data_IF_854286933233
#
_entry.id   IF_854286933233
#
_cell.length_a   1.000
_cell.length_b   1.000
_cell.length_c   1.000
_cell.angle_alpha   90.00
_cell.angle_beta   90.00
_cell.angle_gamma   90.00
#
_symmetry.space_group_name_H-M   'P 1'
#
loop_
_entity.id
_entity.type
_entity.pdbx_description
1 polymer ?
#
# COMPACT_ATOMS: atom_id res chain seq x y z
N UNK A 1 -22.47 7.31 -32.83
CA UNK A 1 -20.78 7.62 -32.71
C UNK A 1 -20.56 8.54 -30.66
N UNK A 2 -20.12 7.71 -29.96
CA UNK A 2 -20.80 8.12 -29.00
C UNK A 2 -18.83 8.47 -28.42
N UNK A 3 -18.33 9.93 -28.21
CA UNK A 3 -16.90 9.76 -27.58
C UNK A 3 -15.98 8.95 -26.84
N UNK A 4 -15.61 8.06 -27.36
CA UNK A 4 -14.86 7.13 -25.87
C UNK A 4 -13.99 8.38 -25.21
N UNK A 5 -14.31 9.01 -24.01
CA UNK A 5 -12.76 9.59 -23.19
C UNK A 5 -11.66 8.79 -23.41
N UNK A 6 -11.10 9.81 -24.09
CA UNK A 6 -9.58 9.64 -24.10
C UNK A 6 -9.02 9.58 -22.88
N UNK A 7 -8.35 8.49 -22.51
CA UNK A 7 -7.09 8.21 -21.09
C UNK A 7 -6.32 8.50 -21.84
N UNK A 8 -6.26 10.15 -20.90
CA UNK A 8 -4.69 10.65 -21.27
C UNK A 8 -3.70 9.82 -20.72
N UNK A 9 -2.89 9.61 -21.41
CA UNK A 9 -1.73 8.74 -20.77
C UNK A 9 -1.01 9.98 -21.03
N UNK A 10 -0.33 11.01 -19.69
CA UNK A 10 0.11 12.03 -20.16
C UNK A 10 1.74 11.02 -20.19
N UNK A 11 2.27 11.67 -21.24
CA UNK A 11 3.51 11.25 -22.29
C UNK A 11 4.44 12.03 -21.43
N UNK A 12 5.79 11.18 -21.16
CA UNK A 12 6.78 11.29 -20.57
C UNK A 12 7.26 12.70 -21.04
N UNK A 13 7.35 13.67 -20.26
CA UNK A 13 7.74 15.15 -20.28
C UNK A 13 9.06 14.90 -20.53
N UNK A 14 9.36 15.17 -21.67
CA UNK A 14 11.25 15.36 -22.09
C UNK A 14 11.57 16.30 -20.97
N UNK A 15 13.39 16.23 -19.99
CA UNK A 15 13.51 17.02 -19.18
C UNK A 15 14.11 18.29 -19.46
N UNK A 16 13.44 19.17 -19.50
CA UNK A 16 13.37 20.65 -19.37
C UNK A 16 15.03 21.11 -18.37
N UNK A 17 15.97 20.92 -18.62
CA UNK A 17 16.78 21.18 -17.50
C UNK A 17 17.17 22.95 -17.30
N UNK A 18 16.17 23.41 -17.81
CA UNK A 18 16.60 25.09 -17.70
C UNK A 18 17.01 25.64 -16.85
N UNK A 19 17.07 25.28 -15.34
CA UNK A 19 17.91 26.09 -14.33
C UNK A 19 18.22 24.68 -13.28
N UNK A 20 19.64 25.12 -12.31
CA UNK A 20 19.27 23.98 -11.66
C UNK A 20 18.89 24.07 -10.55
N UNK A 21 17.80 22.84 -10.13
CA UNK A 21 16.83 22.26 -9.35
C UNK A 21 17.99 22.17 -8.29
N UNK A 22 18.68 22.72 -6.97
CA UNK A 22 19.65 21.93 -6.18
C UNK A 22 18.58 20.18 -5.68
N UNK A 23 17.44 20.16 -5.46
CA UNK A 23 17.60 19.42 -4.82
C UNK A 23 16.11 18.22 -5.62
N UNK A 24 16.64 16.95 -5.73
CA UNK A 24 15.37 16.40 -6.66
C UNK A 24 14.23 15.27 -5.04
N UNK A 25 13.01 15.39 -5.73
CA UNK A 25 12.47 15.01 -4.24
C UNK A 25 11.49 14.07 -4.84
N UNK A 26 11.60 12.11 -4.45
CA UNK A 26 10.10 11.60 -5.22
C UNK A 26 9.14 11.44 -3.63
N UNK A 27 7.50 12.28 -4.00
CA UNK A 27 6.96 12.69 -3.49
C UNK A 27 6.39 11.03 -3.38
N UNK A 28 6.06 10.14 -2.25
CA UNK A 28 4.87 9.18 -2.67
C UNK A 28 3.47 9.09 -1.95
N UNK A 29 2.89 9.00 -2.61
CA UNK A 29 1.76 9.34 -1.81
C UNK A 29 0.55 7.41 -2.33
N UNK A 30 -0.71 7.43 -1.07
CA UNK A 30 -1.13 6.53 -1.21
C UNK A 30 -2.97 7.12 -1.15
N UNK A 31 -3.43 6.87 -2.30
CA UNK A 31 -4.91 7.03 -1.90
C UNK A 31 -5.41 8.65 -1.73
N UNK A 32 -4.21 9.46 -2.37
CA UNK A 32 -4.86 10.70 -1.90
C UNK A 32 -4.12 11.67 -3.14
N UNK A 33 -3.18 12.44 -3.29
CA UNK A 33 -2.85 13.44 -3.73
C UNK A 33 -2.32 12.68 -5.55
N UNK A 34 -2.63 12.74 -6.85
CA UNK A 34 -3.33 14.11 -6.83
C UNK A 34 -5.05 13.92 -7.13
N UNK A 35 -5.75 12.84 -6.49
CA UNK A 35 -6.37 11.63 -7.30
C UNK A 35 -7.59 12.43 -6.18
N UNK A 36 -7.93 12.86 -4.70
CA UNK A 36 -8.61 12.91 -3.57
C UNK A 36 -8.29 14.74 -3.14
N UNK A 37 -9.21 15.25 -2.73
CA UNK A 37 -9.65 16.43 -1.85
C UNK A 37 -9.31 15.84 -0.86
N UNK A 38 -8.55 16.61 0.37
CA UNK A 38 -8.09 16.16 1.41
C UNK A 38 -7.01 16.85 2.50
N UNK A 39 -6.78 16.77 3.84
CA UNK A 39 -6.16 17.35 4.48
C UNK A 39 -4.53 16.67 3.63
N UNK A 40 -4.10 15.54 3.32
CA UNK A 40 -2.80 14.98 2.90
C UNK A 40 -2.69 15.73 1.55
N UNK A 41 -3.49 15.76 0.49
CA UNK A 41 -3.43 16.38 -0.51
C UNK A 41 -3.42 17.92 -0.59
N UNK A 42 -3.95 18.72 0.34
CA UNK A 42 -3.53 20.23 0.51
C UNK A 42 -2.48 20.43 1.26
N UNK A 43 -1.61 19.53 1.81
CA UNK A 43 -0.07 19.72 2.38
C UNK A 43 0.43 19.11 1.25
N UNK A 44 0.57 18.15 0.42
CA UNK A 44 1.17 17.88 -0.76
C UNK A 44 1.26 19.31 -1.94
N UNK A 45 0.52 19.57 -2.09
CA UNK A 45 0.34 20.81 -3.07
C UNK A 45 0.93 21.89 -2.77
N UNK A 46 0.40 22.03 -1.23
CA UNK A 46 1.29 23.45 -0.67
C UNK A 46 3.05 23.38 -0.10
N UNK A 47 3.11 22.47 -0.28
CA UNK A 47 4.40 22.02 -0.12
C UNK A 47 5.26 22.12 -1.52
N UNK A 48 4.97 21.72 -2.38
CA UNK A 48 5.43 21.69 -3.50
C UNK A 48 5.23 22.96 -3.88
N UNK A 49 4.27 23.74 -3.56
CA UNK A 49 4.34 24.86 -4.37
C UNK A 49 4.92 26.04 -3.59
N UNK A 50 5.36 25.80 -2.27
CA UNK A 50 6.30 26.36 -1.16
C UNK A 50 7.75 26.17 -1.52
N UNK A 51 8.20 24.68 -1.91
CA UNK A 51 9.60 24.90 -2.72
C UNK A 51 9.88 24.68 -4.46
N UNK A 52 9.46 26.37 -5.11
CA UNK A 52 9.36 26.43 -6.00
C UNK A 52 10.91 25.76 -6.72
N UNK A 53 11.89 25.72 -6.07
CA UNK A 53 13.46 25.32 -6.57
C UNK A 53 13.95 24.21 -6.66
N UNK A 54 12.79 23.56 -5.77
CA UNK A 54 13.03 21.82 -5.38
C UNK A 54 12.08 21.00 -7.08
N UNK A 55 12.57 20.12 -7.44
CA UNK A 55 12.26 19.38 -8.60
C UNK A 55 11.32 18.06 -7.65
N UNK A 56 10.21 17.79 -7.70
CA UNK A 56 9.81 16.47 -7.74
C UNK A 56 9.44 16.10 -8.86
N UNK A 57 9.40 14.49 -8.64
CA UNK A 57 8.40 13.33 -8.85
C UNK A 57 7.22 12.93 -7.71
N UNK A 58 6.43 12.80 -8.56
CA UNK A 58 5.18 12.48 -7.45
C UNK A 58 4.79 10.65 -8.07
N UNK A 59 4.78 10.34 -6.77
CA UNK A 59 4.40 8.55 -7.38
C UNK A 59 3.43 8.47 -6.23
N UNK A 60 2.17 7.87 -6.78
CA UNK A 60 1.05 7.89 -6.17
C UNK A 60 0.42 6.51 -6.70
N UNK A 61 -0.02 5.74 -5.43
CA UNK A 61 -0.49 4.58 -5.43
C UNK A 61 -2.37 4.79 -5.33
N UNK A 62 -2.69 4.48 -6.54
CA UNK A 62 -3.94 4.53 -6.57
C UNK A 62 -5.07 3.53 -6.71
N UNK A 63 -6.45 3.55 -6.15
CA UNK A 63 -7.03 2.32 -6.08
C UNK A 63 -7.64 1.72 -7.46
N UNK A 64 -8.02 2.42 -8.74
CA UNK A 64 -8.00 2.29 -10.13
C UNK A 64 -7.51 2.96 -11.13
N UNK A 65 -7.67 2.87 -12.49
CA UNK A 65 -6.65 3.86 -13.37
C UNK A 65 -7.90 4.53 -13.83
N UNK A 66 -9.28 4.60 -13.57
CA UNK A 66 -9.85 5.32 -13.69
C UNK A 66 -9.92 6.44 -13.14
N UNK A 67 -9.04 6.81 -12.22
CA UNK A 67 -9.49 8.13 -11.58
C UNK A 67 -9.01 9.18 -12.15
N UNK A 68 -9.55 10.17 -12.53
CA UNK A 68 -8.65 11.52 -13.04
C UNK A 68 -8.18 12.19 -11.46
N UNK A 69 -7.43 12.95 -12.31
CA UNK A 69 -6.27 14.31 -11.17
C UNK A 69 -7.56 15.45 -10.79
N UNK A 70 -7.43 15.82 -9.27
CA UNK A 70 -8.25 16.75 -8.85
C UNK A 70 -7.68 18.00 -9.12
N UNK A 71 -6.02 17.71 -8.83
CA UNK A 71 -5.05 18.93 -9.00
C UNK A 71 -4.33 19.20 -10.38
N UNK A 72 -4.06 20.45 -10.27
CA UNK A 72 -3.11 20.82 -11.31
C UNK A 72 -1.91 20.53 -10.87
N UNK A 73 -0.79 20.18 -11.52
CA UNK A 73 0.24 19.58 -10.99
C UNK A 73 1.10 21.15 -11.26
N UNK A 74 1.88 21.44 -10.05
CA UNK A 74 2.69 22.46 -10.00
C UNK A 74 3.60 22.49 -11.01
N UNK A 75 4.66 23.00 -11.69
CA UNK A 75 5.69 23.43 -12.49
C UNK A 75 7.09 22.81 -11.95
N UNK A 76 7.27 23.08 -10.95
CA UNK A 76 8.37 21.80 -10.34
C UNK A 76 7.89 20.39 -9.88
N UNK A 77 7.07 20.03 -10.45
CA UNK A 77 6.78 18.21 -10.52
C UNK A 77 7.02 18.21 -11.85
N UNK A 78 8.42 17.39 -11.98
CA UNK A 78 8.86 17.40 -13.82
C UNK A 78 8.15 15.79 -14.41
N UNK A 79 7.66 14.98 -13.13
CA UNK A 79 6.84 13.78 -13.24
C UNK A 79 6.02 13.03 -12.44
N UNK A 80 5.31 12.19 -12.93
CA UNK A 80 4.12 12.06 -12.17
C UNK A 80 3.84 10.25 -12.31
N UNK A 81 3.70 9.70 -11.77
CA UNK A 81 3.81 8.51 -12.22
C UNK A 81 2.90 7.90 -11.17
N UNK A 82 1.51 7.25 -11.66
CA UNK A 82 0.58 6.54 -11.06
C UNK A 82 0.94 5.38 -11.01
N UNK A 83 0.39 4.17 -10.37
CA UNK A 83 0.24 3.15 -10.03
C UNK A 83 -0.78 2.53 -9.45
N UNK A 84 -1.95 2.15 -10.07
CA UNK A 84 -3.28 1.48 -9.67
C UNK A 84 -2.86 0.04 -9.28
N UNK A 85 -3.59 -0.06 -8.06
CA UNK A 85 -3.40 -1.66 -7.66
C UNK A 85 -4.55 -2.73 -7.79
N UNK A 86 -5.30 -1.89 -8.47
CA UNK A 86 -6.93 -2.76 -8.73
C UNK A 86 -7.51 -1.74 -10.11
N UNK A 87 -7.69 -3.11 -11.03
CA UNK A 87 -7.86 -2.66 -11.85
C UNK A 87 -7.19 -2.77 -13.50
N UNK A 88 -5.71 -3.37 -13.21
CA UNK A 88 -4.67 -3.76 -13.90
C UNK A 88 -4.45 -5.04 -14.12
N UNK A 89 -4.30 -5.68 -14.81
CA UNK A 89 -3.42 -6.99 -14.45
C UNK A 89 -2.08 -7.12 -15.03
N UNK A 90 -0.85 -6.09 -15.28
CA UNK A 90 0.38 -5.70 -15.31
C UNK A 90 1.05 -4.21 -14.66
N UNK A 91 1.93 -4.39 -13.54
CA UNK A 91 2.31 -2.43 -13.42
C UNK A 91 2.71 -1.89 -14.52
N UNK A 92 3.06 -2.40 -15.42
CA UNK A 92 3.62 -1.86 -16.70
C UNK A 92 3.06 -1.51 -17.76
N UNK A 93 1.42 -1.51 -17.34
CA UNK A 93 -0.06 -0.64 -18.71
C UNK A 93 0.73 0.72 -17.84
N UNK A 94 1.19 1.04 -16.99
CA UNK A 94 0.86 2.33 -16.55
C UNK A 94 2.68 3.15 -16.23
N UNK A 95 3.40 1.80 -16.10
CA UNK A 95 4.72 2.85 -16.19
C UNK A 95 5.83 2.70 -17.59
N UNK A 96 5.18 4.27 -17.95
CA UNK A 96 5.96 4.40 -19.42
C UNK A 96 7.55 4.51 -19.45
N UNK A 97 8.10 3.91 -18.73
CA UNK A 97 9.53 3.46 -18.58
C UNK A 97 10.25 2.27 -19.12
N UNK A 98 9.13 1.39 -19.24
CA UNK A 98 9.76 -0.15 -19.48
C UNK A 98 9.53 -0.09 -21.01
N UNK A 99 10.71 -0.39 -21.84
CA UNK A 99 9.72 -0.78 -23.69
C UNK A 99 9.44 -1.61 -23.49
N UNK A 100 8.46 -2.01 -24.46
CA UNK A 100 7.36 -3.09 -24.81
C UNK A 100 8.15 -4.35 -25.15
N UNK A 101 9.41 -4.35 -25.70
CA UNK A 101 10.44 -5.44 -25.94
C UNK A 101 11.15 -6.03 -24.77
N UNK A 102 11.25 -4.98 -23.54
CA UNK A 102 11.40 -5.60 -22.71
C UNK A 102 10.58 -6.50 -22.13
N UNK A 103 9.49 -5.88 -22.06
CA UNK A 103 8.02 -6.62 -21.50
C UNK A 103 8.30 -8.03 -21.88
N UNK A 104 8.04 -7.70 -23.23
CA UNK A 104 7.86 -9.42 -24.17
C UNK A 104 8.61 -10.08 -23.87
N UNK A 105 10.47 -10.19 -23.76
CA UNK A 105 11.25 -10.52 -23.33
C UNK A 105 11.06 -11.69 -21.90
N UNK A 106 10.51 -10.43 -20.93
CA UNK A 106 10.43 -10.83 -19.21
C UNK A 106 9.60 -12.12 -19.53
N UNK A 107 8.24 -11.83 -20.07
CA UNK A 107 7.27 -12.78 -20.24
C UNK A 107 7.43 -14.04 -20.87
N UNK A 108 8.57 -13.97 -21.52
CA UNK A 108 9.05 -15.49 -22.67
C UNK A 108 10.19 -15.96 -21.96
N UNK A 109 11.23 -15.34 -21.17
CA UNK A 109 11.78 -15.70 -20.48
C UNK A 109 11.83 -16.23 -18.98
N UNK A 110 10.73 -15.85 -18.20
CA UNK A 110 10.27 -16.09 -16.99
C UNK A 110 9.01 -17.47 -17.08
N UNK A 111 9.75 -18.80 -16.44
CA UNK A 111 9.17 -20.22 -16.91
C UNK A 111 8.76 -20.17 -14.91
N UNK A 112 8.32 -21.34 -15.03
CA UNK A 112 8.12 -21.99 -13.68
C UNK A 112 9.28 -22.43 -12.86
N UNK A 113 10.14 -22.40 -13.57
CA UNK A 113 12.04 -22.68 -12.72
C UNK A 113 12.16 -21.45 -12.34
N UNK A 114 11.94 -20.32 -13.21
CA UNK A 114 12.56 -19.03 -12.13
C UNK A 114 11.43 -18.66 -10.94
N UNK A 115 10.15 -19.04 -11.25
CA UNK A 115 9.40 -18.80 -10.04
C UNK A 115 10.12 -19.89 -9.17
N UNK A 116 10.11 -20.74 -9.08
CA UNK A 116 10.52 -21.53 -8.01
C UNK A 116 11.88 -21.48 -7.36
N UNK A 117 12.59 -21.51 -8.39
CA UNK A 117 14.42 -21.45 -8.06
C UNK A 117 14.68 -19.95 -6.94
N UNK A 118 13.94 -18.68 -7.66
CA UNK A 118 14.28 -17.44 -7.20
C UNK A 118 12.80 -16.54 -6.48
N UNK A 119 11.68 -16.82 -6.49
CA UNK A 119 10.69 -16.14 -6.10
C UNK A 119 10.08 -16.58 -5.31
N UNK A 120 9.77 -18.17 -5.42
CA UNK A 120 9.59 -18.90 -4.04
C UNK A 120 9.74 -18.89 -2.65
N UNK A 121 11.09 -18.76 -2.93
CA UNK A 121 12.30 -18.74 -1.53
C UNK A 121 11.89 -17.31 -1.00
N UNK A 122 12.48 -16.29 -1.80
CA UNK A 122 11.78 -15.22 -1.00
C UNK A 122 10.27 -15.14 -0.34
N UNK A 123 9.63 -15.32 -1.23
CA UNK A 123 8.14 -15.26 -1.07
C UNK A 123 7.86 -16.64 0.48
N UNK A 124 8.63 -17.47 0.79
CA UNK A 124 8.42 -18.05 2.03
C UNK A 124 8.94 -17.18 3.02
N UNK A 125 9.95 -16.71 3.14
CA UNK A 125 10.76 -15.64 4.41
C UNK A 125 9.49 -14.65 4.56
N UNK A 126 9.11 -14.14 2.98
CA UNK A 126 8.35 -13.07 3.23
C UNK A 126 7.09 -13.37 3.92
N UNK A 127 6.30 -14.10 3.73
CA UNK A 127 5.03 -14.87 4.21
C UNK A 127 5.59 -14.89 5.97
N UNK A 128 6.37 -15.58 5.77
CA UNK A 128 7.10 -16.35 7.78
C UNK A 128 7.13 -15.09 8.02
N UNK A 129 7.90 -14.09 7.92
CA UNK A 129 8.35 -12.66 8.47
C UNK A 129 6.85 -12.12 8.90
N UNK A 130 6.08 -11.85 8.26
CA UNK A 130 4.86 -11.38 7.80
C UNK A 130 4.07 -11.88 9.42
N UNK A 131 4.27 -12.98 9.50
CA UNK A 131 3.70 -13.82 10.69
C UNK A 131 4.02 -14.15 11.78
N UNK A 132 5.63 -13.55 11.89
CA UNK A 132 6.12 -13.79 13.14
C UNK A 132 5.92 -12.79 14.16
N UNK A 133 5.94 -14.05 15.32
CA UNK A 133 6.08 -12.77 16.75
C UNK A 133 7.11 -11.89 16.99
N UNK A 134 8.75 -12.34 16.46
CA UNK A 134 9.84 -11.57 16.52
C UNK A 134 10.12 -11.15 14.73
N UNK A 135 8.97 -10.40 14.52
CA UNK A 135 9.40 -9.55 13.42
C UNK A 135 10.90 -8.45 13.14
N UNK A 136 11.44 -8.92 12.47
CA UNK A 136 13.07 -7.95 12.10
C UNK A 136 12.51 -6.97 10.54
N UNK A 137 12.26 -5.86 10.96
CA UNK A 137 11.78 -4.74 10.03
C UNK A 137 13.31 -4.55 9.10
N UNK A 138 14.12 -4.85 9.38
CA UNK A 138 15.43 -4.82 8.46
C UNK A 138 15.66 -5.74 7.74
N UNK A 139 15.28 -6.97 7.56
CA UNK A 139 15.16 -8.30 7.45
C UNK A 139 14.12 -8.33 6.08
N UNK A 140 12.86 -7.57 6.94
CA UNK A 140 12.16 -7.97 5.61
C UNK A 140 12.17 -6.61 5.03
N UNK A 141 13.09 -5.53 5.15
CA UNK A 141 13.36 -4.75 4.14
C UNK A 141 14.18 -5.59 2.98
N UNK A 142 15.25 -6.01 3.58
CA UNK A 142 16.06 -7.11 2.47
C UNK A 142 15.47 -7.92 1.47
N UNK A 143 13.61 -8.68 2.66
CA UNK A 143 13.16 -9.44 1.32
C UNK A 143 13.16 -8.66 0.26
N UNK A 144 11.93 -7.53 0.58
CA UNK A 144 11.12 -6.74 -0.64
C UNK A 144 12.61 -6.16 -1.69
N UNK A 145 13.68 -5.99 -1.11
CA UNK A 145 14.80 -5.52 -1.92
C UNK A 145 15.34 -6.62 -3.26
N UNK A 146 15.68 -7.98 -2.77
CA UNK A 146 15.71 -9.54 -3.28
C UNK A 146 14.40 -9.59 -4.08
N UNK A 147 13.34 -9.48 -3.60
CA UNK A 147 11.85 -8.97 -4.40
C UNK A 147 11.90 -8.15 -5.68
N UNK A 148 12.35 -6.60 -5.71
CA UNK A 148 12.86 -6.21 -6.33
C UNK A 148 13.38 -6.34 -7.83
N UNK A 149 14.98 -6.84 -6.67
CA UNK A 149 15.87 -7.68 -8.04
C UNK A 149 15.41 -8.72 -9.07
N UNK A 150 14.87 -9.62 -7.97
CA UNK A 150 13.98 -10.36 -8.94
C UNK A 150 13.13 -9.78 -10.04
N UNK A 151 12.60 -9.09 -9.75
CA UNK A 151 11.30 -8.63 -10.61
C UNK A 151 11.63 -7.60 -12.20
N UNK A 152 13.18 -6.94 -11.81
CA UNK A 152 13.84 -6.54 -12.60
C UNK A 152 14.25 -7.79 -14.04
N UNK A 153 14.58 -8.54 -13.58
CA UNK A 153 14.79 -9.53 -14.37
C UNK A 153 13.81 -11.12 -14.65
N UNK A 154 12.69 -10.66 -14.38
CA UNK A 154 11.31 -11.61 -14.34
C UNK A 154 10.33 -10.61 -14.88
N UNK A 155 9.40 -11.91 -15.18
CA UNK A 155 7.99 -11.13 -15.76
C UNK A 155 7.07 -11.26 -14.13
N UNK A 156 6.25 -9.97 -13.62
CA UNK A 156 5.41 -10.18 -12.46
C UNK A 156 4.32 -11.09 -12.45
N UNK A 157 3.85 -11.02 -13.76
CA UNK A 157 2.30 -11.78 -13.64
C UNK A 157 2.56 -13.20 -13.88
N UNK A 158 3.82 -13.57 -14.47
CA UNK A 158 3.92 -15.23 -14.95
C UNK A 158 4.55 -15.28 -13.61
N UNK A 159 5.49 -14.76 -13.04
CA UNK A 159 5.63 -15.01 -11.57
C UNK A 159 4.49 -15.25 -10.27
N UNK A 160 3.68 -14.62 -10.29
CA UNK A 160 2.38 -14.59 -9.56
C UNK A 160 1.80 -15.97 -10.01
N UNK A 161 1.67 -16.16 -11.07
CA UNK A 161 0.46 -16.83 -11.40
C UNK A 161 1.15 -18.26 -12.15
N UNK A 162 2.40 -18.54 -11.23
CA UNK A 162 3.46 -19.59 -11.88
C UNK A 162 2.69 -20.83 -10.63
N UNK A 163 2.37 -22.28 -10.93
CA UNK A 163 2.51 -23.44 -10.22
C UNK A 163 3.15 -23.15 -8.70
N UNK A 164 4.01 -22.84 -8.51
CA UNK A 164 4.64 -22.99 -7.60
C UNK A 164 4.61 -21.95 -6.17
N UNK A 165 4.58 -20.33 -7.32
CA UNK A 165 3.99 -19.57 -6.15
C UNK A 165 2.61 -20.00 -5.48
N UNK A 166 1.63 -20.86 -6.45
CA UNK A 166 0.18 -21.33 -5.78
C UNK A 166 0.90 -22.37 -4.41
N UNK A 167 1.21 -23.22 -4.68
CA UNK A 167 1.43 -24.26 -3.97
C UNK A 167 1.94 -23.57 -2.47
N UNK A 168 3.06 -22.50 -2.94
CA UNK A 168 4.09 -21.99 -1.44
C UNK A 168 2.64 -21.08 -0.78
N UNK A 169 1.91 -20.74 -1.36
CA UNK A 169 0.78 -19.72 -0.80
C UNK A 169 0.03 -20.94 -0.30
N UNK A 170 -0.57 -21.41 -0.59
CA UNK A 170 -1.42 -22.52 -0.15
C UNK A 170 -0.97 -23.54 1.39
N UNK A 171 0.74 -23.75 1.19
CA UNK A 171 1.19 -24.62 1.88
C UNK A 171 1.28 -23.54 3.19
N UNK A 172 1.61 -21.97 3.06
CA UNK A 172 1.56 -21.20 4.44
C UNK A 172 0.39 -21.25 5.09
N UNK A 173 -0.74 -20.69 4.03
CA UNK A 173 -2.09 -20.43 4.41
C UNK A 173 -2.83 -21.46 5.22
N UNK A 174 -2.58 -22.87 4.35
CA UNK A 174 -3.33 -23.57 5.01
C UNK A 174 -2.01 -24.76 6.02
N UNK A 175 -1.14 -24.28 6.47
CA UNK A 175 -0.40 -24.77 7.46
C UNK A 175 -0.09 -24.26 9.01
N UNK A 176 -1.32 -23.05 8.75
CA UNK A 176 -1.56 -22.43 10.09
C UNK A 176 -2.64 -23.09 10.61
N UNK A 177 -3.58 -24.54 10.29
CA UNK A 177 -4.38 -25.95 10.77
C UNK A 177 -3.30 -26.55 12.08
N UNK A 178 -2.07 -26.22 11.62
CA UNK A 178 -1.44 -27.41 12.33
C UNK A 178 -0.82 -26.72 13.99
N UNK A 179 -0.59 -25.51 14.02
CA UNK A 179 0.57 -24.96 15.16
C UNK A 179 -0.84 -24.27 16.04
N UNK A 180 -1.94 -24.04 15.96
CA UNK A 180 -2.76 -23.54 16.62
C UNK A 180 -3.67 -24.68 18.14
N UNK A 181 -3.19 -25.78 17.70
CA UNK A 181 -3.69 -26.92 18.78
C UNK A 181 -3.07 -26.73 20.16
N UNK A 182 -2.37 -25.30 20.17
CA UNK A 182 -1.94 -25.60 21.69
C UNK A 182 -2.28 -24.08 22.19
N UNK A 183 -2.57 -24.18 23.73
CA UNK A 183 -2.71 -22.54 24.15
C UNK A 183 -4.25 -21.32 23.76
N UNK A 184 -5.38 -22.00 23.74
CA UNK A 184 -6.43 -20.79 24.02
C UNK A 184 -6.94 -21.27 24.92
N UNK A 185 -6.64 -21.08 26.29
CA UNK A 185 -7.31 -20.60 27.64
C UNK A 185 -6.69 -18.93 28.21
N UNK A 186 -7.74 -18.30 28.68
CA UNK A 186 -6.90 -16.98 29.16
C UNK A 186 -7.00 -15.94 28.55
N UNK A 187 -8.33 -15.61 27.71
CA UNK A 187 -8.65 -13.91 27.61
C UNK A 187 -10.41 -13.40 27.90
N UNK A 188 -11.09 -13.94 28.91
CA UNK A 188 -12.44 -13.08 29.52
C UNK A 188 -12.29 -11.77 29.51
N UNK A 189 -13.07 -11.27 28.87
CA UNK A 189 -13.69 -10.17 28.89
C UNK A 189 -13.43 -9.23 29.53
N UNK A 190 -12.96 -7.90 29.79
CA UNK A 190 -13.45 -6.51 30.55
C UNK A 190 -13.41 -5.27 29.72
N UNK A 191 -14.42 -5.12 29.63
CA UNK A 191 -14.62 -3.58 28.99
C UNK A 191 -15.36 -3.04 30.28
N UNK A 192 -14.85 -1.77 30.37
CA UNK A 192 -15.05 -0.09 30.94
C UNK A 192 -14.45 0.60 30.16
N UNK A 193 -15.42 1.61 29.19
CA UNK A 193 -16.16 2.47 30.04
C UNK A 193 -16.64 3.49 28.82
N UNK A 194 -17.92 3.74 29.14
CA UNK A 194 -19.21 4.42 28.67
C UNK A 194 -18.68 5.18 27.27
N UNK A 195 -19.96 4.95 26.30
CA UNK A 195 -19.89 5.78 25.01
C UNK A 195 -20.30 7.18 25.86
N UNK A 196 -19.58 8.48 25.25
CA UNK A 196 -20.41 9.96 25.48
C UNK A 196 -20.32 10.49 23.84
N UNK A 197 -21.34 10.53 23.37
CA UNK A 197 -21.86 11.35 22.20
C UNK A 197 -22.05 12.29 22.09
N UNK A 198 -21.22 12.63 21.35
CA UNK A 198 -21.31 14.79 20.86
C UNK A 198 -21.98 14.52 19.96
N UNK A 199 -22.66 15.30 19.86
CA UNK A 199 -23.81 15.90 18.91
C UNK A 199 -23.35 17.48 18.45
N UNK A 200 -23.41 17.18 17.07
CA UNK A 200 -23.03 18.52 16.43
C UNK A 200 -23.99 19.61 15.63
N UNK A 201 -24.18 20.41 15.89
CA UNK A 201 -25.15 21.50 14.95
C UNK A 201 -25.05 21.99 14.10
N UNK A 202 -25.74 21.92 13.15
CA UNK A 202 -25.42 22.88 11.47
C UNK A 202 -26.76 23.77 11.55
N UNK A 203 -25.84 25.15 10.94
CA UNK A 203 -26.34 26.17 10.00
C UNK A 203 -25.25 27.02 9.13
N UNK A 204 -25.08 26.58 8.15
CA UNK A 204 -25.26 27.80 7.26
C UNK A 204 -25.32 27.54 5.91
N UNK A 205 -25.63 27.68 4.36
CA UNK A 205 -26.43 27.09 3.66
C UNK A 205 -25.45 27.77 2.13
N UNK A 206 -24.65 27.50 1.59
CA UNK A 206 -24.41 27.35 -0.19
C UNK A 206 -23.97 25.84 -0.56
N UNK A 207 -24.97 25.65 -1.54
CA UNK A 207 -25.31 24.67 -2.60
C UNK A 207 -24.17 23.98 -2.80
N UNK A 208 -24.51 22.15 -1.92
CA UNK A 208 -24.27 21.29 -2.68
C UNK A 208 -25.46 20.31 -2.76
N UNK A 209 -25.19 18.86 -3.02
CA UNK A 209 -26.28 18.02 -2.53
C UNK A 209 -27.07 17.52 -1.70
N UNK A 210 -28.44 17.40 -1.26
CA UNK A 210 -28.87 17.41 0.22
C UNK A 210 -28.29 16.58 1.18
N UNK A 211 -28.06 17.16 2.60
CA UNK A 211 -27.95 16.28 3.11
C UNK A 211 -28.69 14.72 3.51
N UNK A 212 -30.06 14.91 2.93
CA UNK A 212 -30.59 13.20 3.38
C UNK A 212 -29.76 12.27 1.87
N UNK A 213 -29.51 13.01 0.90
CA UNK A 213 -28.78 11.81 -0.18
C UNK A 213 -27.39 11.55 0.28
N UNK A 214 -26.76 12.67 0.77
CA UNK A 214 -25.61 12.02 1.15
C UNK A 214 -25.83 11.46 2.21
N UNK A 215 -26.44 11.73 3.37
CA UNK A 215 -26.89 10.51 4.48
C UNK A 215 -27.13 9.20 3.84
N UNK A 216 -27.77 8.98 2.79
CA UNK A 216 -28.20 7.73 2.11
C UNK A 216 -27.45 7.09 1.01
N UNK A 217 -26.42 7.83 0.41
CA UNK A 217 -24.93 7.21 -0.13
C UNK A 217 -24.38 6.76 1.11
N UNK A 218 -23.92 7.64 2.33
CA UNK A 218 -22.94 7.78 3.20
C UNK A 218 -23.75 6.26 4.27
N UNK A 219 -25.12 6.09 4.15
CA UNK A 219 -26.03 4.61 5.22
C UNK A 219 -25.84 3.66 3.87
N UNK A 220 -25.87 3.91 2.85
CA UNK A 220 -25.85 2.53 2.06
C UNK A 220 -24.14 2.28 1.81
N UNK A 221 -23.21 3.03 2.54
CA UNK A 221 -22.12 2.77 2.60
C UNK A 221 -21.74 2.21 4.40
N UNK A 222 -22.02 2.80 5.01
CA UNK A 222 -22.17 2.14 6.29
C UNK A 222 -22.74 1.06 6.50
N UNK A 223 -24.07 0.07 6.17
CA UNK A 223 -24.03 -0.74 6.03
C UNK A 223 -24.36 -1.61 4.70
N UNK A 224 -23.12 -2.00 3.90
CA UNK A 224 -23.10 -3.02 2.97
C UNK A 224 -23.68 -3.81 3.87
N UNK A 225 -24.98 -4.92 3.15
CA UNK A 225 -25.38 -6.43 4.03
C UNK A 225 -24.23 -6.61 4.55
N UNK A 226 -24.30 -6.92 5.73
CA UNK A 226 -23.10 -7.96 6.33
C UNK A 226 -23.19 -9.28 6.01
N UNK A 227 -22.25 -9.37 5.04
CA UNK A 227 -21.98 -11.06 4.62
C UNK A 227 -22.34 -11.77 5.63
N UNK A 228 -23.21 -13.06 5.95
CA UNK A 228 -23.31 -13.78 7.17
C UNK A 228 -22.05 -14.24 7.14
N UNK A 229 -21.59 -14.41 8.63
CA UNK A 229 -20.10 -15.44 8.47
C UNK A 229 -20.33 -16.44 7.69
N UNK A 230 -19.29 -16.89 7.56
CA UNK A 230 -19.37 -17.95 6.99
C UNK A 230 -19.54 -19.19 8.04
N UNK A 231 -20.42 -19.99 8.39
CA UNK A 231 -20.56 -21.42 9.24
C UNK A 231 -19.57 -22.59 8.69
N UNK A 232 -18.19 -22.69 8.64
CA UNK A 232 -17.59 -24.15 8.93
C UNK A 232 -17.04 -24.53 9.84
N UNK A 233 -17.13 -25.58 10.33
CA UNK A 233 -16.51 -26.35 11.67
C UNK A 233 -17.78 -26.59 12.26
N UNK A 234 -18.12 -27.78 13.65
CA UNK A 234 -18.94 -28.75 13.81
C UNK A 234 -18.78 -27.85 15.39
N UNK A 235 -17.48 -26.95 15.59
CA UNK A 235 -17.38 -26.10 16.99
C UNK A 235 -16.80 -24.82 16.63
N UNK A 236 -17.36 -24.29 15.11
CA UNK A 236 -17.13 -22.76 15.46
C UNK A 236 -15.73 -22.22 15.34
N UNK A 237 -14.67 -23.18 15.04
CA UNK A 237 -13.70 -23.16 14.81
C UNK A 237 -13.23 -22.51 13.28
N UNK A 238 -13.12 -20.95 13.02
CA UNK A 238 -12.36 -20.96 11.95
C UNK A 238 -11.29 -21.72 10.72
N UNK A 239 -11.28 -22.42 10.39
CA UNK A 239 -10.01 -23.19 9.78
C UNK A 239 -9.62 -22.16 8.19
N UNK A 240 -8.80 -22.16 8.24
CA UNK A 240 -8.13 -21.31 6.84
C UNK A 240 -8.38 -22.25 5.58
N UNK A 241 -9.49 -21.83 4.60
CA UNK A 241 -9.40 -22.37 3.32
C UNK A 241 -9.26 -21.87 2.30
N UNK A 242 -9.27 -23.36 1.21
CA UNK A 242 -8.39 -22.45 -0.31
C UNK A 242 -8.87 -21.14 -0.73
N UNK A 243 -10.59 -20.76 -0.76
CA UNK A 243 -10.49 -19.54 -0.50
C UNK A 243 -9.95 -18.08 -0.11
N UNK A 244 -9.51 -18.53 0.97
CA UNK A 244 -8.14 -17.66 1.94
C UNK A 244 -7.55 -17.63 1.31
N UNK A 245 -6.25 -18.57 0.83
CA UNK A 245 -5.33 -18.34 0.07
C UNK A 245 -5.48 -17.74 -1.41
N UNK A 246 -6.50 -18.04 -1.89
CA UNK A 246 -6.85 -17.59 -3.04
C UNK A 246 -6.91 -15.61 -2.77
N UNK A 247 -7.96 -15.39 -1.85
CA UNK A 247 -8.10 -14.01 -2.16
C UNK A 247 -6.73 -13.14 -1.53
N UNK A 248 -6.08 -14.05 -0.61
CA UNK A 248 -4.90 -14.14 -0.01
C UNK A 248 -3.65 -13.63 -1.15
N UNK A 249 -3.27 -14.43 -2.05
CA UNK A 249 -2.76 -14.47 -3.10
C UNK A 249 -3.08 -13.21 -4.17
N UNK A 250 -3.90 -13.29 -4.21
CA UNK A 250 -4.58 -11.88 -4.59
C UNK A 250 -4.52 -10.43 -4.17
N UNK A 251 -4.69 -10.39 -3.25
CA UNK A 251 -3.78 -9.03 -2.31
C UNK A 251 -2.48 -9.01 -1.85
N UNK A 252 -1.67 -10.17 -2.23
CA UNK A 252 -0.50 -9.92 -1.99
C UNK A 252 0.23 -9.27 -3.32
N UNK A 253 -0.55 -10.14 -4.91
CA UNK A 253 -0.74 -10.14 -6.17
C UNK A 253 -0.17 -8.07 -5.89
N UNK A 254 -1.41 -7.69 -5.82
CA UNK A 254 -1.85 -6.17 -5.98
C UNK A 254 -1.09 -5.04 -5.08
N UNK A 255 -0.91 -5.63 -3.74
CA UNK A 255 -0.25 -4.77 -2.58
C UNK A 255 1.59 -5.03 -2.92
N UNK A 256 2.09 -6.09 -3.83
CA UNK A 256 3.36 -6.22 -4.19
C UNK A 256 3.68 -5.42 -5.56
N UNK A 257 2.89 -4.84 -5.92
CA UNK A 257 3.16 -4.08 -7.26
C UNK A 257 4.30 -3.01 -7.56
N UNK A 258 4.07 -2.29 -6.28
CA UNK A 258 5.70 -1.35 -6.05
C UNK A 258 6.85 -1.86 -6.46
N UNK A 259 7.34 -3.58 -5.92
CA UNK A 259 8.09 -3.71 -6.27
C UNK A 259 8.87 -3.82 -7.62
N UNK A 260 7.79 -4.12 -8.16
CA UNK A 260 7.84 -4.32 -10.04
C UNK A 260 8.16 -2.98 -10.72
N UNK A 261 8.26 -1.71 -9.92
CA UNK A 261 8.01 -0.35 -10.59
C UNK A 261 9.31 0.22 -10.25
N UNK A 262 10.33 0.65 -11.25
CA UNK A 262 12.15 0.65 -11.09
C UNK A 262 11.89 2.35 -10.25
N UNK A 263 13.05 2.04 -9.36
CA UNK A 263 12.78 3.11 -8.16
C UNK A 263 13.30 4.67 -8.74
N UNK A 264 12.57 5.68 -9.05
CA UNK A 264 13.09 6.89 -9.45
C UNK A 264 14.26 7.38 -8.95
N UNK A 265 15.34 7.86 -9.54
CA UNK A 265 16.67 8.61 -9.04
C UNK A 265 16.33 9.98 -8.86
N UNK A 266 16.41 10.07 -7.29
CA UNK A 266 16.25 10.81 -6.14
C UNK A 266 17.58 11.05 -5.29
N UNK A 267 17.28 12.61 -4.73
CA UNK A 267 18.49 12.81 -3.85
C UNK A 267 17.60 12.53 -2.55
N UNK A 268 16.49 12.56 -2.23
CA UNK A 268 15.45 12.23 -0.89
C UNK A 268 14.16 11.78 -1.98
N UNK A 269 13.82 10.77 -1.05
CA UNK A 269 12.13 9.91 -1.20
C UNK A 269 11.59 10.53 0.04
N UNK A 270 10.51 11.06 -0.09
CA UNK A 270 9.32 11.36 0.75
C UNK A 270 7.94 10.87 0.69
N UNK A 271 7.63 9.99 1.80
CA UNK A 271 6.29 9.06 1.96
C UNK A 271 5.43 10.10 2.79
N UNK A 272 4.08 10.14 2.27
CA UNK A 272 3.02 11.08 2.94
C UNK A 272 2.52 9.99 3.73
N UNK A 273 2.59 8.46 4.13
CA UNK A 273 2.06 7.19 4.77
C UNK A 273 3.21 6.13 5.11
N UNK A 274 3.17 5.68 6.49
CA UNK A 274 3.61 4.83 6.95
C UNK A 274 2.99 3.40 5.86
N UNK A 275 2.33 3.53 5.09
CA UNK A 275 1.57 2.37 4.21
C UNK A 275 2.71 1.70 3.00
N UNK A 276 2.08 0.98 1.50
CA UNK A 276 2.59 0.73 0.57
C UNK A 276 3.24 1.53 -0.25
N UNK A 277 2.58 3.02 -0.06
CA UNK A 277 3.64 3.65 -0.72
C UNK A 277 4.41 4.27 -0.43
N UNK A 278 5.27 3.67 1.45
CA UNK A 278 6.58 3.80 1.57
C UNK A 278 7.37 3.00 1.21
N UNK A 279 7.12 1.63 -0.04
CA UNK A 279 8.16 0.59 -0.48
C UNK A 279 9.05 1.03 -1.49
N UNK A 280 8.72 2.25 -2.37
CA UNK A 280 9.90 2.81 -2.79
C UNK A 280 11.06 3.68 -1.95
N UNK A 281 10.83 3.94 -1.16
CA UNK A 281 11.54 5.01 -0.21
C UNK A 281 12.39 3.66 0.80
N UNK A 282 12.19 2.18 0.96
CA UNK A 282 12.16 1.57 1.82
C UNK A 282 13.41 0.37 0.82
N UNK A 283 13.21 0.73 -0.63
CA UNK A 283 13.94 0.14 -1.37
C UNK A 283 15.10 1.06 -2.23
N UNK A 284 14.78 2.55 -1.81
CA UNK A 284 15.79 3.60 -2.31
C UNK A 284 17.05 3.17 -1.38
N UNK A 285 16.45 3.44 0.14
CA UNK A 285 17.53 2.98 1.13
C UNK A 285 18.22 2.07 1.04
N UNK A 286 17.28 0.85 1.23
CA UNK A 286 18.58 -0.36 1.21
C UNK A 286 19.32 -0.81 -0.66
N UNK A 287 18.81 0.04 -1.30
CA UNK A 287 19.92 0.02 -3.08
C UNK A 287 20.95 1.12 -3.06
N UNK A 288 20.85 2.09 -2.15
CA UNK A 288 21.47 3.53 -2.59
C UNK A 288 21.73 4.25 -1.57
N UNK A 289 21.18 3.98 -0.26
CA UNK A 289 21.46 4.51 1.18
C UNK A 289 20.18 6.16 0.65
N UNK A 290 19.67 6.68 0.19
CA UNK A 290 18.82 7.86 -0.29
C UNK A 290 18.31 8.19 0.54
N UNK A 291 18.45 9.18 1.15
CA UNK A 291 17.46 10.08 2.47
C UNK A 291 15.89 9.39 2.41
N UNK A 292 15.47 9.15 3.23
CA UNK A 292 13.89 8.63 3.25
C UNK A 292 13.00 9.11 4.43
N UNK A 293 12.06 10.61 4.15
CA UNK A 293 11.77 10.67 4.85
C UNK A 293 9.91 10.33 5.18
N UNK A 294 9.57 10.07 6.22
CA UNK A 294 8.37 9.68 6.72
C UNK A 294 7.13 10.84 7.06
N UNK A 295 6.31 11.55 6.73
CA UNK A 295 5.52 12.25 7.03
C UNK A 295 3.94 11.12 7.58
N UNK A 296 4.13 10.91 8.62
CA UNK A 296 2.37 10.29 8.29
C UNK A 296 1.63 11.53 8.73
N UNK A 297 0.09 11.86 7.88
CA UNK A 297 -1.14 12.57 8.23
C UNK A 297 -2.06 11.79 9.04
N UNK A 298 -2.09 10.64 8.41
CA UNK A 298 -3.42 9.81 8.96
C UNK A 298 -2.61 8.12 9.15
N UNK A 299 -2.94 7.94 10.47
CA UNK A 299 -2.09 6.94 10.81
C UNK A 299 -2.73 5.92 10.59
N UNK A 300 -1.69 5.12 9.67
CA UNK A 300 -2.33 3.83 8.52
C UNK A 300 -2.42 3.29 9.16
N UNK A 301 -1.84 2.41 10.16
CA UNK A 301 -2.31 1.02 10.45
C UNK A 301 -3.91 1.45 11.33
N UNK A 302 -4.16 2.15 11.56
CA UNK A 302 -5.33 2.23 12.56
C UNK A 302 -6.18 2.72 11.48
N UNK A 303 -6.31 3.44 10.64
CA UNK A 303 -7.18 3.77 9.29
C UNK A 303 -8.00 2.39 8.85
N UNK A 304 -6.66 1.21 9.04
CA UNK A 304 -6.91 -0.05 7.94
C UNK A 304 -7.32 -0.99 9.26
N UNK A 305 -6.86 -0.83 10.28
CA UNK A 305 -8.01 -1.50 11.35
C UNK A 305 -9.25 -0.94 11.76
N UNK A 306 -9.32 0.13 11.78
CA UNK A 306 -10.92 0.94 11.25
C UNK A 306 -11.39 -0.34 10.39
N UNK A 307 -10.83 0.01 9.13
CA UNK A 307 -11.55 -0.32 7.81
C UNK A 307 -11.61 -1.81 7.84
N UNK A 308 -10.85 -2.59 8.82
CA UNK A 308 -11.30 -4.10 8.34
C UNK A 308 -12.26 -4.62 9.56
N UNK A 309 -12.55 -3.47 10.63
CA UNK A 309 -14.22 -3.90 11.44
C UNK A 309 -15.42 -3.54 10.94
N UNK A 310 -15.09 -2.63 9.43
CA UNK A 310 -16.77 -2.51 8.89
C UNK A 310 -16.44 -3.50 7.93
N UNK A 311 -15.53 -4.34 7.54
CA UNK A 311 -15.67 -5.61 6.47
C UNK A 311 -15.65 -6.83 6.78
N UNK A 312 -16.36 -7.79 6.49
CA UNK A 312 -16.90 -9.31 6.96
C UNK A 312 -16.01 -9.96 6.38
N UNK A 313 -14.67 -9.63 6.53
CA UNK A 313 -13.53 -10.24 6.02
C UNK A 313 -13.44 -11.81 7.16
N UNK A 314 -12.91 -13.12 6.50
CA UNK A 314 -12.55 -14.27 7.43
C UNK A 314 -11.83 -14.02 8.38
N UNK A 315 -11.57 -14.54 9.48
CA UNK A 315 -10.64 -14.24 10.21
C UNK A 315 -8.97 -14.53 9.69
N UNK A 316 -8.61 -15.61 9.04
CA UNK A 316 -7.21 -15.64 8.39
C UNK A 316 -7.02 -14.74 7.51
N UNK A 317 -7.80 -14.19 6.91
CA UNK A 317 -7.75 -13.14 5.79
C UNK A 317 -7.57 -11.49 6.17
N UNK A 318 -8.42 -11.57 7.24
CA UNK A 318 -8.17 -9.91 8.12
C UNK A 318 -6.57 -10.34 8.83
N UNK A 319 -6.70 -11.66 9.68
CA UNK A 319 -4.88 -11.75 10.04
C UNK A 319 -3.89 -11.14 9.15
N UNK A 320 -3.99 -12.04 8.23
CA UNK A 320 -3.03 -11.58 6.84
C UNK A 320 -2.73 -10.52 6.45
N UNK A 321 -3.71 -9.23 6.68
CA UNK A 321 -3.58 -8.41 6.22
C UNK A 321 -3.37 -7.34 7.40
N UNK A 322 -3.75 -7.44 8.19
CA UNK A 322 -3.38 -6.86 9.00
C UNK A 322 -2.14 -6.90 9.65
N UNK A 323 -1.07 -8.08 9.76
CA UNK A 323 -0.20 -8.58 9.86
C UNK A 323 1.23 -7.68 8.69
N UNK A 324 0.58 -7.98 7.50
CA UNK A 324 1.25 -7.23 6.22
C UNK A 324 1.35 -5.63 6.38
N UNK A 325 0.27 -5.20 6.63
CA UNK A 325 0.17 -3.67 6.71
C UNK A 325 1.01 -3.46 8.20
N UNK A 326 0.91 -4.09 9.20
CA UNK A 326 2.23 -3.62 10.33
C UNK A 326 3.35 -4.34 10.06
N UNK A 327 3.82 -5.23 8.89
CA UNK A 327 5.04 -5.49 8.27
C UNK A 327 5.36 -4.29 7.84
N UNK A 328 4.28 -4.00 6.86
CA UNK A 328 5.09 -2.84 6.09
C UNK A 328 5.00 -1.16 6.70
N UNK A 329 4.53 -1.10 7.54
CA UNK A 329 4.73 0.40 8.64
C UNK A 329 5.50 0.69 9.57
N UNK A 330 6.10 -0.80 10.26
CA UNK A 330 7.40 -1.08 10.82
C UNK A 330 7.95 -1.14 10.27
N UNK A 331 8.80 -1.67 8.57
CA UNK A 331 9.55 -1.74 7.96
C UNK A 331 10.39 -0.24 7.41
N UNK A 332 8.99 0.69 7.16
CA UNK A 332 9.25 2.44 7.19
C UNK A 332 9.57 3.00 7.64
N UNK A 333 8.86 2.71 9.17
CA UNK A 333 9.46 3.44 10.41
C UNK A 333 11.26 3.37 10.44
N UNK A 334 11.41 1.88 10.60
CA UNK A 334 12.47 1.21 10.69
C UNK A 334 13.77 1.78 9.35
N UNK A 335 13.24 2.16 8.26
CA UNK A 335 14.28 2.36 7.17
C UNK A 335 13.71 4.55 7.02
N UNK A 336 13.24 5.28 7.79
CA UNK A 336 13.01 6.26 7.33
C UNK A 336 14.18 6.60 7.92
N UNK A 337 14.80 8.09 8.18
CA UNK A 337 15.95 8.43 8.58
C UNK A 337 15.35 10.18 9.39
N UNK A 338 13.84 10.29 9.14
CA UNK A 338 13.07 11.48 9.56
C UNK A 338 11.89 11.10 9.65
N UNK A 339 10.86 11.13 10.69
CA UNK A 339 9.58 10.90 10.87
C UNK A 339 9.36 12.09 11.39
N UNK A 340 8.15 12.92 10.53
CA UNK A 340 7.62 13.65 10.95
C UNK A 340 6.03 13.70 11.41
N UNK A 341 6.12 13.29 12.32
CA UNK A 341 4.54 13.29 13.03
C UNK A 341 3.09 14.85 13.04
N UNK A 342 2.11 14.62 12.15
CA UNK A 342 1.24 15.92 12.43
C UNK A 342 1.20 16.29 13.37
N UNK A 343 0.94 15.74 14.78
CA UNK A 343 -0.06 16.19 15.77
C UNK A 343 0.91 15.34 16.98
N UNK A 344 0.76 15.58 18.20
CA UNK A 344 1.46 14.17 19.33
C UNK A 344 0.37 13.05 19.30
N UNK A 345 -1.20 13.04 18.66
CA UNK A 345 -1.49 12.05 18.56
C UNK A 345 -0.69 10.76 17.44
N UNK A 346 -0.86 11.39 16.48
CA UNK A 346 0.03 10.45 15.11
C UNK A 346 1.56 10.19 16.01
N UNK A 347 2.02 11.01 16.81
CA UNK A 347 3.69 10.42 17.10
C UNK A 347 3.64 9.57 18.54
N UNK A 348 2.16 9.27 19.20
CA UNK A 348 1.94 8.32 20.01
C UNK A 348 1.45 7.23 19.48
N UNK A 349 1.47 7.04 18.14
CA UNK A 349 0.77 6.20 17.50
C UNK A 349 1.97 5.06 16.82
N UNK A 350 2.90 6.29 16.06
CA UNK A 350 3.94 6.09 15.46
C UNK A 350 5.44 4.88 16.51
N UNK A 351 5.36 5.53 18.02
CA UNK A 351 6.20 5.41 19.28
C UNK A 351 5.70 3.77 19.23
N UNK A 352 4.28 3.64 19.22
CA UNK A 352 3.41 2.07 19.74
C UNK A 352 3.59 0.98 18.30
N UNK A 353 4.01 1.57 17.25
CA UNK A 353 4.46 0.66 16.25
C UNK A 353 5.63 0.44 15.67
N UNK A 354 6.42 0.72 16.57
CA UNK A 354 8.06 0.94 16.27
C UNK A 354 8.66 2.21 15.49
N UNK A 355 8.37 2.95 15.39
CA UNK A 355 8.94 4.33 15.67
C UNK A 355 10.19 4.94 16.64
N UNK A 356 11.21 4.96 16.46
CA UNK A 356 12.00 5.54 16.81
C UNK A 356 12.14 6.54 17.39
N UNK A 357 12.15 7.30 18.67
CA UNK A 357 11.81 8.74 19.30
C UNK A 357 13.01 10.06 18.54
N UNK A 358 14.24 9.09 18.33
CA UNK A 358 15.20 10.23 18.05
C UNK A 358 15.09 10.65 16.66
N UNK A 359 14.43 9.81 15.84
CA UNK A 359 14.08 9.88 14.42
C UNK A 359 12.59 10.80 13.98
#
# INVERSE_FOLDING_TARGET
MADMGQVVMQQPVARDRSGPSDLHVVLTTEGTYPHFRGGVSTWCEAMMRGLPETDFTVWALMMNPFISSQYVLPRNVKRFVGLPLWGTEEPVEYTSEVPAAKVIYLARRTRETQAKEGFVPLLKELLTEIGSADFDPGHFGQILYQLHLYFRENDYRATFRSRATWDAVTEVFLRANTSEHSTAEDYETSDPHGEEIIDADDNNPERGPSRAEARDLFRQFRNPDQPQPPQNGSNGEHLPSLNDATEGLRWLYRLMMPLNVPIPEADVIHSSAAGFCAIPGILAKVEKGTPFLLTEHGVYMREQYLAMARYGFPYYLKKFLVQMIAAISRTAFYYADQISPVCEFNARWELRNGAERDR
#
